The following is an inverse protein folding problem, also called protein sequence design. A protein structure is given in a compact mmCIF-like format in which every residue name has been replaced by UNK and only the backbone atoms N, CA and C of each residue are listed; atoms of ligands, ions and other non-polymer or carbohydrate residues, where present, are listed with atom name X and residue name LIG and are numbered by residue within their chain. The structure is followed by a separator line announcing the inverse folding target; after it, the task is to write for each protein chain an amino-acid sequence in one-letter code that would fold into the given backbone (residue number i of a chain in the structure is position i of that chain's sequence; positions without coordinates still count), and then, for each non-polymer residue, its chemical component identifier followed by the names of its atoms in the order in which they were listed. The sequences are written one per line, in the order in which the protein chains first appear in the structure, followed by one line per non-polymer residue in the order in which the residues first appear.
data_IF_687802764560
#
_entry.id   IF_687802764560
#
_cell.length_a   1.000
_cell.length_b   1.000
_cell.length_c   1.000
_cell.angle_alpha   90.00
_cell.angle_beta   90.00
_cell.angle_gamma   90.00
#
_symmetry.space_group_name_H-M   'P 1'
#
loop_
_entity.id
_entity.type
_entity.pdbx_description
1 polymer ?
#
# COMPACT_ATOMS: atom_id res chain seq x y z
N UNK A 1 -8.47 11.06 61.18
CA UNK A 1 -9.08 10.70 60.33
C UNK A 1 -9.14 11.76 58.89
N UNK A 2 -7.95 11.73 58.88
CA UNK A 2 -7.53 12.88 57.57
C UNK A 2 -6.22 12.91 56.37
N UNK A 3 -5.03 12.53 56.88
CA UNK A 3 -3.62 11.83 56.29
C UNK A 3 -3.46 10.81 55.74
N UNK A 4 -4.93 9.75 56.22
CA UNK A 4 -4.56 8.63 55.57
C UNK A 4 -5.08 7.98 54.24
N UNK A 5 -5.82 9.22 53.69
CA UNK A 5 -7.10 9.43 52.64
C UNK A 5 -6.03 9.91 51.73
N UNK A 6 -4.38 10.39 51.58
CA UNK A 6 -3.70 11.44 50.56
C UNK A 6 -2.63 10.41 50.15
N UNK A 7 -2.63 8.99 50.63
CA UNK A 7 -1.55 7.91 50.12
C UNK A 7 -2.03 7.26 49.33
N UNK A 8 -3.28 7.04 48.99
CA UNK A 8 -3.65 6.33 47.95
C UNK A 8 -4.09 6.53 46.23
N UNK A 9 -3.48 7.59 45.81
CA UNK A 9 -3.32 8.54 44.66
C UNK A 9 -2.89 7.90 43.66
N UNK A 10 -1.44 7.33 43.78
CA UNK A 10 -0.13 7.09 42.78
C UNK A 10 -0.05 5.74 42.83
N UNK A 11 -1.17 4.98 42.67
CA UNK A 11 -0.95 3.31 41.44
C UNK A 11 -0.63 3.71 40.09
N UNK A 12 0.59 4.22 39.65
CA UNK A 12 0.87 4.27 38.37
C UNK A 12 0.71 2.87 37.87
N UNK A 13 -0.18 2.59 36.63
CA UNK A 13 -0.17 1.42 36.36
C UNK A 13 1.13 1.61 35.35
N UNK A 14 2.09 0.82 35.72
CA UNK A 14 3.16 0.27 34.75
C UNK A 14 2.36 -0.70 33.66
N UNK A 15 2.05 -0.20 32.44
CA UNK A 15 1.67 -0.85 31.29
C UNK A 15 2.59 -1.62 30.90
N UNK A 16 2.96 -2.51 31.04
CA UNK A 16 4.24 -2.94 30.36
C UNK A 16 4.15 -2.79 28.57
N UNK A 17 5.15 -2.18 28.03
CA UNK A 17 5.04 -1.71 26.70
C UNK A 17 5.52 -2.80 26.18
N UNK A 18 4.19 -4.05 25.79
CA UNK A 18 4.72 -5.58 24.73
C UNK A 18 5.06 -4.44 23.54
N UNK A 19 6.51 -4.50 23.28
CA UNK A 19 7.70 -4.45 21.72
C UNK A 19 7.14 -5.64 21.01
N UNK A 20 6.17 -5.02 20.42
CA UNK A 20 5.62 -6.00 18.53
C UNK A 20 6.55 -5.58 18.22
N UNK A 21 7.29 -7.64 18.46
CA UNK A 21 8.20 -8.12 17.21
C UNK A 21 7.12 -8.23 16.32
N UNK A 22 7.35 -7.36 15.07
CA UNK A 22 6.44 -7.01 13.96
C UNK A 22 7.78 -7.79 12.81
N UNK A 23 6.73 -8.96 12.25
CA UNK A 23 7.58 -10.10 11.51
C UNK A 23 7.92 -9.37 10.05
N UNK A 24 8.58 -9.39 9.54
CA UNK A 24 9.62 -8.78 8.79
C UNK A 24 8.63 -8.58 7.73
N UNK A 25 7.56 -8.57 6.95
CA UNK A 25 7.17 -8.23 5.73
C UNK A 25 7.91 -8.03 4.38
N UNK A 26 8.34 -8.34 3.41
CA UNK A 26 8.96 -7.43 2.58
C UNK A 26 8.18 -6.65 1.69
N UNK A 27 8.91 -6.21 0.58
CA UNK A 27 8.09 -5.23 -0.10
C UNK A 27 7.73 -5.85 -1.59
N UNK A 28 6.31 -5.82 -2.02
CA UNK A 28 6.63 -6.68 -3.30
C UNK A 28 7.11 -6.26 -4.01
N UNK A 29 8.16 -6.71 -4.94
CA UNK A 29 8.97 -6.85 -6.40
C UNK A 29 8.20 -6.21 -7.15
N UNK A 30 9.06 -6.19 -8.20
CA UNK A 30 8.81 -5.09 -9.53
C UNK A 30 7.91 -5.82 -10.59
N UNK A 31 8.48 -7.47 -10.25
CA UNK A 31 7.68 -8.32 -11.20
C UNK A 31 6.32 -9.00 -10.98
N UNK A 32 6.21 -9.01 -9.34
CA UNK A 32 4.50 -9.00 -9.39
C UNK A 32 3.98 -8.08 -9.24
N UNK A 33 4.40 -6.58 -9.06
CA UNK A 33 3.77 -5.41 -9.23
C UNK A 33 3.23 -5.55 -10.69
N UNK A 34 4.13 -5.88 -12.03
CA UNK A 34 4.12 -5.77 -13.12
C UNK A 34 2.81 -6.84 -13.40
N UNK A 35 2.82 -8.11 -13.02
CA UNK A 35 1.65 -9.35 -13.11
C UNK A 35 0.86 -8.37 -12.81
N UNK A 36 0.54 -8.19 -11.44
CA UNK A 36 -1.04 -7.77 -11.08
C UNK A 36 -1.49 -6.69 -12.16
N UNK A 37 -0.30 -5.45 -12.66
CA UNK A 37 -0.91 -4.87 -13.69
C UNK A 37 -1.18 -5.34 -15.10
N UNK A 38 -0.61 -6.42 -15.33
CA UNK A 38 -1.35 -7.18 -16.84
C UNK A 38 -2.65 -8.00 -16.18
N UNK A 39 -2.63 -8.44 -15.34
CA UNK A 39 -3.77 -9.18 -14.62
C UNK A 39 -5.26 -8.27 -14.83
N UNK A 40 -5.08 -6.83 -14.35
CA UNK A 40 -5.76 -5.86 -14.55
C UNK A 40 -6.09 -4.95 -16.24
N UNK A 41 -5.27 -5.17 -16.88
CA UNK A 41 -5.13 -4.94 -18.36
C UNK A 41 -5.80 -6.41 -19.22
N UNK A 42 -5.80 -6.93 -18.66
CA UNK A 42 -6.90 -8.70 -19.47
C UNK A 42 -7.89 -7.91 -18.29
N UNK A 43 -8.44 -7.97 -17.52
CA UNK A 43 -9.51 -7.50 -17.00
C UNK A 43 -10.50 -6.52 -17.76
N UNK A 44 -9.52 -5.11 -18.21
CA UNK A 44 -9.95 -3.82 -18.93
C UNK A 44 -10.53 -4.64 -20.45
N UNK A 45 -9.72 -5.40 -20.73
CA UNK A 45 -9.61 -5.44 -22.23
C UNK A 45 -10.74 -6.33 -22.44
N UNK A 46 -11.11 -7.76 -21.57
CA UNK A 46 -11.57 -9.04 -22.36
C UNK A 46 -13.36 -8.82 -21.22
N UNK A 47 -12.91 -7.87 -20.35
CA UNK A 47 -14.16 -7.12 -19.94
C UNK A 47 -15.10 -9.18 -19.01
N UNK A 48 -14.10 -10.07 -18.79
CA UNK A 48 -14.34 -11.16 -18.16
C UNK A 48 -14.69 -11.08 -16.49
N UNK A 49 -15.30 -12.42 -16.28
CA UNK A 49 -15.81 -12.24 -14.81
C UNK A 49 -14.57 -12.73 -14.33
N UNK A 50 -13.42 -13.79 -14.39
CA UNK A 50 -12.50 -14.75 -13.73
C UNK A 50 -11.47 -13.94 -13.88
N UNK A 51 -11.36 -12.94 -15.16
CA UNK A 51 -9.89 -12.22 -14.75
C UNK A 51 -10.24 -10.95 -14.32
N UNK A 52 -11.16 -10.51 -14.27
CA UNK A 52 -11.52 -9.53 -12.57
C UNK A 52 -11.32 -9.64 -12.11
N UNK A 53 -12.18 -10.99 -10.66
CA UNK A 53 -12.08 -11.78 -10.24
C UNK A 53 -10.52 -11.86 -9.57
N UNK A 54 -9.94 -12.64 -10.44
CA UNK A 54 -8.27 -12.44 -9.97
C UNK A 54 -7.78 -11.87 -9.80
N UNK A 55 -8.12 -10.53 -10.75
CA UNK A 55 -7.28 -8.95 -10.63
C UNK A 55 -7.29 -8.29 -9.37
N UNK A 56 -8.92 -8.65 -8.58
CA UNK A 56 -9.43 -8.19 -7.09
C UNK A 56 -8.49 -8.72 -6.21
N UNK A 57 -8.51 -10.49 -6.67
CA UNK A 57 -7.82 -11.26 -5.48
C UNK A 57 -6.14 -11.01 -5.36
N UNK A 58 -5.90 -10.53 -6.25
CA UNK A 58 -4.49 -10.46 -6.46
C UNK A 58 -4.35 -8.74 -5.66
N UNK A 59 -5.37 -8.08 -5.85
CA UNK A 59 -4.55 -6.84 -5.27
C UNK A 59 -4.88 -7.02 -3.55
N UNK A 60 -6.26 -7.88 -3.18
CA UNK A 60 -6.70 -7.41 -2.23
C UNK A 60 -5.84 -7.43 -0.65
N UNK A 61 -4.23 -8.70 -0.80
CA UNK A 61 -3.85 -8.48 0.48
C UNK A 61 -3.23 -7.13 0.13
N UNK A 62 -2.36 -6.42 -0.96
CA UNK A 62 -1.90 -4.84 -0.85
C UNK A 62 -2.11 -3.93 -0.08
N UNK A 63 -3.79 -4.25 0.39
CA UNK A 63 -4.59 -3.60 1.37
C UNK A 63 -3.92 -3.67 2.85
N UNK A 64 -3.53 -4.49 3.31
CA UNK A 64 -3.44 -4.43 4.78
C UNK A 64 -1.82 -4.90 4.76
N UNK A 65 -0.81 -4.83 3.58
CA UNK A 65 0.16 -4.46 3.37
C UNK A 65 0.93 -3.67 4.29
N UNK A 66 1.69 -4.19 5.52
CA UNK A 66 2.31 -2.99 6.56
C UNK A 66 2.91 -1.48 6.33
N UNK A 67 4.35 -2.06 4.96
CA UNK A 67 4.81 -0.94 4.69
C UNK A 67 4.89 -0.22 3.36
N UNK A 68 3.75 -0.64 2.38
CA UNK A 68 2.98 -0.08 1.37
C UNK A 68 2.47 1.41 1.62
N UNK A 69 2.81 2.35 0.80
CA UNK A 69 2.81 3.92 1.42
C UNK A 69 1.03 4.63 0.98
N UNK A 70 0.20 5.27 1.67
CA UNK A 70 -1.00 5.35 1.43
C UNK A 70 -1.11 5.43 -0.01
N UNK A 71 -0.33 5.92 -1.34
CA UNK A 71 -0.44 6.36 -2.48
C UNK A 71 -0.49 5.21 -2.87
N UNK A 72 0.28 3.59 -2.56
CA UNK A 72 0.08 2.65 -3.14
C UNK A 72 -1.74 2.07 -2.93
N UNK A 73 -2.03 2.20 -1.11
CA UNK A 73 -3.10 1.48 -1.19
C UNK A 73 -4.65 2.45 -1.89
N UNK A 74 -3.90 3.75 -2.04
CA UNK A 74 -5.12 3.98 -2.79
C UNK A 74 -5.24 4.01 -4.08
N UNK A 75 -4.09 3.78 -4.88
CA UNK A 75 -4.22 3.16 -6.29
C UNK A 75 -4.90 1.44 -6.20
N UNK A 76 -4.41 0.71 -5.05
CA UNK A 76 -4.88 -0.76 -4.88
C UNK A 76 -6.47 -0.44 -4.86
N UNK A 77 -6.90 0.27 -4.30
CA UNK A 77 -8.34 0.34 -3.90
C UNK A 77 -9.09 0.72 -4.97
N UNK A 78 -8.35 1.83 -5.88
CA UNK A 78 -9.64 2.39 -6.51
C UNK A 78 -9.63 0.96 -8.08
N UNK A 79 -8.33 0.30 -7.86
CA UNK A 79 -8.51 -1.17 -9.19
C UNK A 79 -9.23 -1.89 -8.76
N UNK A 80 -9.31 -2.47 -6.96
CA UNK A 80 -10.40 -3.34 -6.91
C UNK A 80 -11.71 -3.25 -6.95
N UNK A 81 -12.13 -1.47 -6.73
CA UNK A 81 -13.21 -1.39 -7.01
C UNK A 81 -13.56 -1.41 -8.35
N UNK A 82 -12.95 -0.88 -9.49
CA UNK A 82 -13.17 -0.33 -10.75
C UNK A 82 -12.63 -2.18 -11.66
N UNK A 83 -12.46 -2.81 -11.28
CA UNK A 83 -12.05 -4.98 -11.50
C UNK A 83 -13.47 -5.13 -11.42
N UNK A 84 -14.03 -4.68 -11.75
CA UNK A 84 -15.87 -5.70 -11.89
C UNK A 84 -16.19 -5.62 -13.23
N UNK A 85 -16.74 -6.66 -13.93
CA UNK A 85 -17.33 -6.80 -15.18
C UNK A 85 -18.46 -5.78 -15.32
N UNK A 86 -18.50 -5.13 -16.89
CA UNK A 86 -19.77 -4.51 -16.80
C UNK A 86 -20.44 -4.78 -18.07
N UNK A 87 -21.87 -4.74 -18.55
CA UNK A 87 -22.10 -4.27 -19.88
C UNK A 87 -23.03 -3.28 -20.18
N UNK A 88 -22.00 -2.50 -21.21
CA UNK A 88 -20.96 -3.07 -22.27
C UNK A 88 -19.53 -2.44 -21.96
N UNK A 89 -18.62 -3.48 -22.27
CA UNK A 89 -17.17 -2.98 -21.81
C UNK A 89 -17.02 -1.55 -22.65
N UNK A 90 -17.35 -0.40 -21.99
CA UNK A 90 -16.86 1.22 -22.65
C UNK A 90 -15.53 1.34 -22.31
N UNK A 91 -15.09 2.52 -23.29
CA UNK A 91 -13.80 2.73 -22.81
C UNK A 91 -13.76 3.38 -21.65
N UNK A 92 -14.70 4.32 -20.64
CA UNK A 92 -14.56 4.70 -19.39
C UNK A 92 -14.48 3.45 -18.71
N UNK A 93 -15.03 2.43 -18.90
CA UNK A 93 -14.94 1.25 -18.01
C UNK A 93 -13.12 0.99 -18.14
N UNK A 94 -13.14 0.80 -19.21
CA UNK A 94 -11.40 0.26 -19.22
C UNK A 94 -10.12 1.33 -18.72
N UNK A 95 -10.67 2.93 -18.90
CA UNK A 95 -9.63 3.48 -18.07
C UNK A 95 -9.84 3.56 -16.91
N UNK A 96 -10.70 3.85 -16.12
CA UNK A 96 -11.12 3.29 -14.46
C UNK A 96 -10.17 2.30 -14.16
N UNK A 97 -9.94 1.24 -14.97
CA UNK A 97 -9.02 -0.14 -14.35
C UNK A 97 -7.73 0.22 -14.90
N UNK A 98 -7.75 0.57 -16.11
CA UNK A 98 -6.24 1.19 -16.29
C UNK A 98 -5.23 1.75 -16.37
N UNK A 99 -5.82 3.13 -15.30
CA UNK A 99 -5.16 4.49 -14.72
C UNK A 99 -4.65 3.96 -13.15
N UNK A 100 -5.08 3.58 -11.99
CA UNK A 100 -4.92 2.71 -11.13
C UNK A 100 -3.38 1.46 -11.76
N UNK A 101 -3.58 0.58 -12.42
CA UNK A 101 -2.92 -0.43 -12.84
C UNK A 101 -1.59 0.33 -13.34
N UNK A 102 -1.85 1.40 -14.35
CA UNK A 102 -0.47 2.02 -14.65
C UNK A 102 0.38 2.42 -13.34
N UNK A 103 -0.15 3.14 -12.19
CA UNK A 103 0.41 3.30 -11.33
C UNK A 103 0.90 2.25 -10.13
N UNK A 104 0.96 1.06 -10.36
CA UNK A 104 1.35 0.35 -9.39
C UNK A 104 2.63 0.03 -9.32
N UNK A 105 3.58 0.25 -10.47
CA UNK A 105 4.94 0.02 -10.17
C UNK A 105 5.60 1.15 -10.21
N UNK A 106 4.75 2.27 -9.84
CA UNK A 106 5.35 3.30 -9.34
C UNK A 106 5.29 3.78 -8.10
N UNK A 107 3.68 3.29 -7.42
CA UNK A 107 3.66 4.02 -5.96
C UNK A 107 3.67 2.71 -5.17
N UNK A 108 3.58 1.50 -5.61
CA UNK A 108 3.75 0.66 -4.68
C UNK A 108 5.65 0.04 -4.69
N UNK A 109 6.16 0.76 -5.57
CA UNK A 109 7.64 0.38 -5.45
C UNK A 109 8.36 0.89 -3.96
N UNK A 110 9.42 -0.70 -3.66
CA UNK A 110 10.27 0.10 -2.18
C UNK A 110 10.46 1.93 -2.78
N UNK A 111 10.44 2.55 -1.67
CA UNK A 111 11.00 4.09 -1.84
C UNK A 111 12.63 3.87 -1.47
N UNK A 112 12.91 4.53 -2.51
CA UNK A 112 14.88 4.83 -2.72
C UNK A 112 14.97 5.94 -1.97
N UNK A 113 15.86 5.76 -1.14
CA UNK A 113 16.67 6.88 -0.17
C UNK A 113 17.33 7.75 -1.18
N UNK A 114 17.16 9.36 -1.23
CA UNK A 114 17.64 10.29 -1.68
C UNK A 114 19.52 10.01 -1.39
N UNK A 115 20.50 9.73 -2.09
CA UNK A 115 21.61 9.99 -2.08
C UNK A 115 21.72 11.02 -1.27
N UNK A 116 22.42 11.40 -0.20
CA UNK A 116 22.73 12.70 -0.05
C UNK A 116 23.80 13.01 -0.87
N UNK A 117 23.54 14.08 -1.91
CA UNK A 117 24.43 14.60 -2.50
C UNK A 117 26.06 15.07 -1.92
N UNK A 118 27.03 14.92 -2.30
CA UNK A 118 28.33 15.41 -1.47
C UNK A 118 28.30 16.59 -2.09
N UNK A 119 28.26 17.51 -0.63
CA UNK A 119 28.50 18.86 -1.01
C UNK A 119 29.96 19.08 -1.56
N UNK A 120 30.45 20.36 -2.80
CA UNK A 120 31.56 19.90 -2.89
C UNK A 120 32.63 20.89 -2.30
N UNK A 121 33.73 19.95 -2.49
CA UNK A 121 34.45 21.49 -1.11
C UNK A 121 35.16 22.41 -1.90
N UNK A 122 35.02 23.50 -0.66
CA UNK A 122 34.96 24.87 -0.89
C UNK A 122 36.57 24.72 -1.66
N UNK A 123 36.24 25.47 -2.76
CA UNK A 123 37.57 26.06 -3.59
C UNK A 123 38.30 26.81 -2.99
N UNK A 124 39.41 26.91 -3.05
CA UNK A 124 40.75 27.39 -2.47
C UNK A 124 40.57 28.69 -3.28
N UNK A 125 40.61 29.44 -2.39
CA UNK A 125 40.98 31.27 -3.42
C UNK A 125 42.49 31.23 -3.46
#
# INVERSE_FOLDING_TARGET
MRFLTLLLSLAVLRVPVAQANVDYVPFPTKDELRSLQLQAYACSRENDAELCDATRKTADPLMDHPRLPAACKDAVWELIQASTPATPNSFQRRDSIDRPARRLTVVCAKPVKPQKQATPPPGKA
#
